data_IF_015737294627
#
_entry.id   IF_015737294627
#
_cell.length_a   1.000
_cell.length_b   1.000
_cell.length_c   1.000
_cell.angle_alpha   90.00
_cell.angle_beta   90.00
_cell.angle_gamma   90.00
#
_symmetry.space_group_name_H-M   'P 1'
#
loop_
_entity.id
_entity.type
_entity.pdbx_description
1 polymer ?
#
# COMPACT_ATOMS: atom_id res chain seq x y z
N UNK A 1 42.11 -21.22 24.85
CA UNK A 1 41.57 -20.65 23.83
C UNK A 1 40.27 -20.56 23.57
N UNK A 2 39.93 -19.25 23.33
CA UNK A 2 39.12 -18.31 23.75
C UNK A 2 37.74 -18.40 22.64
N UNK A 3 36.69 -18.67 22.82
CA UNK A 3 35.79 -18.88 22.60
C UNK A 3 34.32 -17.63 22.32
N UNK A 4 34.61 -17.11 21.29
CA UNK A 4 34.39 -15.49 21.11
C UNK A 4 32.73 -15.63 20.85
N UNK A 5 31.69 -15.18 21.68
CA UNK A 5 30.92 -15.47 21.15
C UNK A 5 30.07 -14.10 20.56
N UNK A 6 29.78 -14.41 19.12
CA UNK A 6 29.41 -13.64 18.18
C UNK A 6 27.82 -13.06 18.74
N UNK A 7 27.55 -12.31 19.10
CA UNK A 7 26.23 -11.69 19.41
C UNK A 7 25.97 -10.79 18.41
N UNK A 8 24.84 -11.16 17.80
CA UNK A 8 23.87 -10.88 16.61
C UNK A 8 23.84 -9.50 16.54
N UNK A 9 24.04 -8.82 15.87
CA UNK A 9 24.11 -7.21 15.16
C UNK A 9 22.70 -7.01 14.04
N UNK A 10 22.09 -8.30 14.46
CA UNK A 10 20.21 -8.41 13.02
C UNK A 10 19.32 -6.98 13.42
N UNK A 11 19.11 -6.33 14.92
CA UNK A 11 18.02 -6.09 14.68
C UNK A 11 17.80 -4.55 14.38
N UNK A 12 19.14 -3.94 14.50
CA UNK A 12 19.37 -2.72 14.19
C UNK A 12 18.85 -1.96 12.59
N UNK A 13 19.47 -3.47 11.86
CA UNK A 13 19.24 -2.89 10.31
C UNK A 13 17.54 -3.14 9.77
N UNK A 14 17.15 -4.24 10.51
CA UNK A 14 15.45 -4.86 10.04
C UNK A 14 14.41 -3.39 10.37
N UNK A 15 15.25 -2.40 11.12
CA UNK A 15 14.02 -1.23 11.75
C UNK A 15 14.52 -0.17 10.48
N UNK A 16 15.37 0.08 10.23
CA UNK A 16 15.94 1.05 9.52
C UNK A 16 15.38 0.71 7.80
N UNK A 17 15.58 -0.94 7.60
CA UNK A 17 14.68 -0.94 5.61
C UNK A 17 13.48 -1.29 6.18
N UNK A 18 12.65 -1.08 7.59
CA UNK A 18 10.99 -1.51 7.57
C UNK A 18 10.74 0.14 7.50
N UNK A 19 11.36 0.86 8.30
CA UNK A 19 10.91 2.27 7.55
C UNK A 19 10.96 2.95 6.23
N UNK A 20 12.07 2.29 5.65
CA UNK A 20 12.85 3.29 4.42
C UNK A 20 11.37 2.22 3.31
N UNK A 21 11.26 1.15 3.33
CA UNK A 21 10.04 0.51 2.20
C UNK A 21 8.88 1.10 2.90
N UNK A 22 8.13 1.61 3.97
CA UNK A 22 7.14 2.48 4.58
C UNK A 22 7.72 3.23 3.63
N UNK A 23 8.46 4.64 3.58
CA UNK A 23 9.01 5.41 2.58
C UNK A 23 8.58 5.27 1.50
N UNK A 24 9.37 4.41 0.83
CA UNK A 24 9.02 3.84 -0.65
C UNK A 24 7.99 3.80 -1.20
N UNK A 25 6.92 3.50 -0.22
CA UNK A 25 5.49 2.91 -0.37
C UNK A 25 4.76 4.36 -0.70
N UNK A 26 5.24 5.18 0.85
CA UNK A 26 4.35 6.79 0.25
C UNK A 26 4.94 7.38 -0.84
N UNK A 27 6.10 7.16 -1.08
CA UNK A 27 6.37 8.19 -1.74
C UNK A 27 5.60 7.87 -3.38
N UNK A 28 5.51 6.19 -3.65
CA UNK A 28 4.84 5.93 -5.03
C UNK A 28 3.94 4.86 -4.83
N UNK A 29 3.33 5.20 -4.07
CA UNK A 29 1.98 4.09 -3.76
C UNK A 29 1.40 3.04 -4.98
N UNK A 30 1.37 4.34 -5.96
CA UNK A 30 1.01 3.42 -7.45
C UNK A 30 2.08 2.25 -7.82
N UNK A 31 3.14 2.07 -7.42
CA UNK A 31 4.02 0.97 -7.45
C UNK A 31 4.22 -0.18 -6.87
N UNK A 32 3.36 -0.26 -5.84
CA UNK A 32 3.07 -1.27 -4.76
C UNK A 32 1.42 -1.88 -5.05
N UNK A 33 1.57 -3.19 -5.05
CA UNK A 33 0.02 -4.50 -4.90
C UNK A 33 -0.48 -3.92 -3.35
N UNK A 34 -1.69 -3.54 -3.86
CA UNK A 34 -2.10 -3.68 -2.62
C UNK A 34 -3.13 -4.40 -2.57
N UNK A 35 -2.59 -6.00 -1.00
CA UNK A 35 -3.67 -7.47 -1.32
C UNK A 35 -4.49 -6.84 0.06
N UNK A 36 -4.60 -6.12 0.88
CA UNK A 36 -4.95 -6.23 1.88
C UNK A 36 -6.82 -6.80 1.73
N UNK A 37 -7.17 -6.85 0.47
CA UNK A 37 -8.88 -6.92 -0.01
C UNK A 37 -8.64 -8.56 -0.21
N UNK A 38 -7.89 -9.20 -0.60
CA UNK A 38 -7.84 -10.42 -1.08
C UNK A 38 -7.08 -11.40 -0.09
N UNK A 39 -6.89 -11.47 0.62
CA UNK A 39 -6.01 -11.45 2.10
C UNK A 39 -6.72 -13.13 2.05
N UNK A 40 -6.50 -14.27 1.39
CA UNK A 40 -6.83 -15.59 1.63
C UNK A 40 -5.74 -16.22 3.17
N UNK A 41 -4.84 -16.08 2.85
CA UNK A 41 -3.97 -16.26 3.95
C UNK A 41 -3.05 -15.13 4.50
N UNK A 42 -2.98 -15.29 6.09
CA UNK A 42 -2.20 -14.05 6.76
C UNK A 42 -0.87 -14.22 6.72
N UNK A 43 -0.18 -15.26 5.97
CA UNK A 43 1.30 -14.93 5.60
C UNK A 43 1.83 -13.74 4.01
N UNK A 44 0.89 -13.70 3.48
CA UNK A 44 1.02 -12.80 2.57
C UNK A 44 1.23 -11.48 3.28
N UNK A 45 2.32 -10.77 2.30
CA UNK A 45 1.96 -9.11 2.82
C UNK A 45 1.26 -8.90 2.05
N UNK A 46 0.88 -7.24 2.65
CA UNK A 46 -0.21 -6.16 2.76
C UNK A 46 -0.09 -5.37 1.09
N UNK A 47 1.14 -5.22 1.41
CA UNK A 47 1.82 -4.25 -0.09
C UNK A 47 2.74 -5.37 -0.20
N UNK A 48 3.16 -5.22 -1.98
CA UNK A 48 4.10 -5.82 -2.57
C UNK A 48 4.25 -4.98 -3.69
N UNK A 49 5.41 -4.35 -3.54
CA UNK A 49 6.21 -3.64 -4.76
C UNK A 49 6.51 -4.68 -5.98
N UNK A 50 6.29 -3.80 -7.23
CA UNK A 50 5.48 -4.26 -8.07
C UNK A 50 7.03 -5.30 -8.96
N UNK A 51 8.10 -4.36 -8.90
CA UNK A 51 9.50 -4.52 -9.82
C UNK A 51 10.59 -5.57 -8.59
N UNK A 52 10.92 -4.49 -7.85
CA UNK A 52 11.71 -4.96 -6.67
C UNK A 52 11.21 -6.23 -5.77
N UNK A 53 9.82 -6.40 -5.65
CA UNK A 53 9.04 -7.82 -4.75
C UNK A 53 9.45 -7.40 -3.01
N UNK A 54 10.03 -6.04 -2.75
CA UNK A 54 9.70 -5.52 -1.56
C UNK A 54 8.01 -5.71 -0.96
N UNK A 55 7.95 -6.34 0.16
CA UNK A 55 6.96 -6.98 1.31
C UNK A 55 6.83 -5.98 2.26
N UNK A 56 5.60 -5.49 2.52
CA UNK A 56 5.09 -4.75 3.59
C UNK A 56 3.94 -5.53 4.54
N UNK A 57 3.71 -5.30 5.58
CA UNK A 57 2.91 -6.01 6.57
C UNK A 57 2.28 -4.81 7.35
N UNK A 58 1.09 -4.44 7.45
CA UNK A 58 0.60 -2.84 8.45
C UNK A 58 0.43 -3.59 9.71
N UNK A 59 0.04 -4.78 9.61
CA UNK A 59 0.40 -5.04 11.70
C UNK A 59 1.60 -5.84 11.34
N UNK A 60 3.03 -5.42 11.48
CA UNK A 60 4.44 -5.53 11.51
C UNK A 60 5.02 -5.33 13.00
N UNK A 61 5.54 -6.31 13.15
CA UNK A 61 5.91 -5.46 14.86
C UNK A 61 6.67 -4.43 15.04
N UNK A 62 7.11 -4.23 13.76
CA UNK A 62 8.47 -3.00 14.03
C UNK A 62 7.83 -1.68 12.68
N UNK A 63 6.84 -1.62 12.24
CA UNK A 63 5.95 -0.91 12.33
C UNK A 63 6.10 0.79 13.04
N UNK A 64 6.50 1.86 11.89
CA UNK A 64 6.23 3.24 12.95
C UNK A 64 5.03 3.87 13.19
N UNK A 65 4.73 4.63 14.15
CA UNK A 65 3.55 4.83 14.91
C UNK A 65 2.55 5.02 14.05
N UNK A 66 3.40 6.16 13.19
CA UNK A 66 2.98 6.93 11.78
C UNK A 66 2.45 6.41 10.54
N UNK A 67 2.71 4.68 10.41
CA UNK A 67 2.46 4.15 9.45
C UNK A 67 0.66 3.95 9.22
N UNK A 68 -0.20 4.05 10.00
CA UNK A 68 -1.42 3.22 10.54
C UNK A 68 -2.23 4.95 9.82
N UNK A 69 -1.72 5.67 10.70
CA UNK A 69 -2.18 7.16 10.36
C UNK A 69 -2.20 7.70 8.78
N UNK A 70 -0.90 7.18 8.44
CA UNK A 70 -0.92 7.66 6.59
C UNK A 70 -1.64 6.95 5.79
N UNK A 71 -1.57 5.36 6.35
CA UNK A 71 -2.46 4.22 5.38
C UNK A 71 -4.22 5.16 5.43
N UNK A 72 -4.44 5.30 6.90
CA UNK A 72 -6.38 6.09 6.63
C UNK A 72 -5.82 7.01 5.76
N UNK A 73 -5.59 8.16 6.03
CA UNK A 73 -5.28 9.52 4.92
C UNK A 73 -5.31 8.89 3.75
N UNK A 74 -4.21 8.09 3.66
CA UNK A 74 -3.90 7.56 1.95
C UNK A 74 -5.46 6.77 0.87
N UNK A 75 -5.89 5.89 2.06
CA UNK A 75 -7.15 5.18 2.18
C UNK A 75 -8.42 6.12 1.48
N UNK A 76 -8.45 7.10 2.61
CA UNK A 76 -9.57 8.40 2.78
C UNK A 76 -9.24 8.49 1.21
N UNK A 77 -7.99 9.62 1.00
CA UNK A 77 -8.36 9.90 -0.43
C UNK A 77 -8.33 9.03 -1.77
N UNK A 78 -7.62 7.70 -1.99
CA UNK A 78 -7.92 7.23 -2.89
C UNK A 78 -9.53 6.42 -3.23
N UNK A 79 -10.12 6.34 -2.04
CA UNK A 79 -11.58 5.93 -1.52
C UNK A 79 -12.52 6.66 -2.26
N UNK A 80 -12.22 8.12 -1.71
CA UNK A 80 -12.86 8.98 -2.55
C UNK A 80 -12.93 9.35 -4.08
N UNK A 81 -11.77 9.22 -4.66
CA UNK A 81 -11.52 9.44 -5.68
C UNK A 81 -11.65 8.46 -6.80
N UNK A 82 -12.40 7.04 -6.60
CA UNK A 82 -12.65 6.10 -6.55
C UNK A 82 -14.09 6.36 -6.84
N UNK A 83 -14.80 6.95 -6.15
CA UNK A 83 -15.95 7.54 -6.07
C UNK A 83 -16.46 8.61 -6.67
N UNK A 84 -15.99 9.38 -6.99
CA UNK A 84 -15.61 10.47 -7.81
C UNK A 84 -15.15 10.04 -9.43
N UNK A 85 -14.67 8.86 -9.73
CA UNK A 85 -14.68 8.72 -10.77
C UNK A 85 -16.04 7.67 -11.76
N UNK A 86 -16.40 6.58 -10.00
CA UNK A 86 -17.82 6.09 -10.38
C UNK A 86 -18.65 7.35 -10.62
N UNK A 87 -19.01 8.11 -10.01
CA UNK A 87 -19.82 9.44 -10.13
C UNK A 87 -20.01 10.34 -11.49
N UNK A 88 -18.48 10.46 -12.09
CA UNK A 88 -18.37 11.31 -13.45
C UNK A 88 -18.60 10.28 -14.51
N UNK A 89 -18.48 8.94 -14.39
CA UNK A 89 -18.44 8.38 -15.23
C UNK A 89 -20.11 7.46 -15.55
N UNK A 90 -20.83 7.67 -14.64
CA UNK A 90 -22.11 7.59 -14.55
C UNK A 90 -23.23 8.69 -15.44
N UNK A 91 -22.32 10.05 -15.11
CA UNK A 91 -22.90 11.74 -15.61
C UNK A 91 -22.61 11.73 -16.99
N UNK A 92 -21.44 11.18 -17.55
CA UNK A 92 -20.97 10.73 -19.09
C UNK A 92 -21.55 10.01 -19.54
N UNK A 93 -23.08 9.57 -18.97
CA UNK A 93 -23.64 8.51 -20.39
C UNK A 93 -25.22 9.54 -20.27
N UNK A 94 -25.04 10.00 -19.78
CA UNK A 94 -26.67 11.29 -19.96
C UNK A 94 -26.87 12.53 -20.93
N UNK A 95 -25.97 12.38 -21.99
CA UNK A 95 -25.77 13.80 -23.11
C UNK A 95 -26.13 13.46 -24.37
N UNK A 96 -26.43 12.47 -24.81
CA UNK A 96 -26.50 12.58 -26.59
C UNK A 96 -27.03 11.47 -27.07
N UNK A 97 -28.18 11.14 -27.26
CA UNK A 97 -28.77 10.11 -28.22
C UNK A 97 -30.55 10.57 -28.31
N UNK A 98 -30.82 12.14 -28.93
CA UNK A 98 -32.09 12.06 -29.25
C UNK A 98 -31.70 12.95 -30.43
N UNK A 99 -31.21 12.96 -31.48
CA UNK A 99 -31.10 13.41 -32.81
C UNK A 99 -31.26 12.67 -33.44
N UNK A 100 -32.67 11.67 -34.00
CA UNK A 100 -32.94 10.87 -35.29
C UNK A 100 -34.33 11.16 -35.67
N UNK A 101 -34.37 11.77 -36.86
CA UNK A 101 -35.32 12.01 -37.63
C UNK A 101 -36.45 11.56 -37.41
N UNK A 102 -37.93 12.75 -38.01
CA UNK A 102 -38.79 12.33 -38.55
C UNK A 102 -39.25 13.92 -39.04
#
# INVERSE_FOLDING_TARGET
MEAGRKLGNNSANDMGSTEERWQAFFANPMEWWDNRKDKRNPKYPDFKHKDTGEALWVEGRYNPSWVKSQLAILDERMGSLRDQDSRMRLSSMSGDDFMSFS
#
